data_IF_886071891781
#
_entry.id   IF_886071891781
#
_cell.length_a   1.000
_cell.length_b   1.000
_cell.length_c   1.000
_cell.angle_alpha   90.00
_cell.angle_beta   90.00
_cell.angle_gamma   90.00
#
_symmetry.space_group_name_H-M   'P 1'
#
loop_
_entity.id
_entity.type
_entity.pdbx_description
1 polymer ?
#
# COMPACT_ATOMS: atom_id res chain seq x y z
N UNK A 1 20.64 -35.53 -4.80
CA UNK A 1 20.12 -35.67 -6.37
C UNK A 1 18.52 -34.38 -6.35
N UNK A 2 18.56 -33.96 -7.24
CA UNK A 2 17.83 -32.84 -7.59
C UNK A 2 16.21 -33.44 -7.45
N UNK A 3 15.13 -32.04 -7.21
CA UNK A 3 13.68 -32.79 -7.24
C UNK A 3 12.74 -31.19 -7.69
N UNK A 4 11.55 -31.81 -7.94
CA UNK A 4 10.57 -30.57 -8.25
C UNK A 4 10.33 -29.97 -7.32
N UNK A 5 9.66 -28.87 -6.68
CA UNK A 5 9.02 -28.03 -5.93
C UNK A 5 8.26 -27.02 -6.52
N UNK A 6 6.72 -27.26 -5.87
CA UNK A 6 6.14 -26.10 -6.71
C UNK A 6 5.46 -25.96 -5.81
N UNK A 7 5.39 -24.48 -5.36
CA UNK A 7 4.28 -23.64 -3.99
C UNK A 7 2.96 -23.50 -5.04
N UNK A 8 2.31 -23.80 -4.13
CA UNK A 8 0.54 -22.87 -4.51
C UNK A 8 -0.12 -22.79 -3.33
N UNK A 9 -0.68 -21.59 -3.91
CA UNK A 9 -1.20 -20.67 -2.80
C UNK A 9 -2.95 -20.71 -3.13
N UNK A 10 -4.03 -21.73 -2.46
CA UNK A 10 -5.56 -22.07 -2.97
C UNK A 10 -6.35 -21.61 -1.83
N UNK A 11 -7.11 -21.27 -2.02
CA UNK A 11 -8.65 -20.61 -1.27
C UNK A 11 -9.59 -21.84 -1.65
N UNK A 12 -10.09 -22.58 -0.72
CA UNK A 12 -11.23 -23.79 -0.88
C UNK A 12 -11.38 -24.34 -0.10
N UNK A 13 -12.56 -24.67 -0.02
CA UNK A 13 -12.75 -25.56 1.47
C UNK A 13 -12.81 -26.62 1.93
N UNK A 14 -12.60 -26.69 3.11
CA UNK A 14 -11.32 -28.22 3.42
C UNK A 14 -11.80 -29.18 3.17
N UNK A 15 -13.38 -29.37 2.40
CA UNK A 15 -13.97 -30.77 1.99
C UNK A 15 -12.85 -30.81 0.18
N UNK A 16 -12.88 -30.11 -0.18
CA UNK A 16 -12.01 -30.03 -1.51
C UNK A 16 -10.49 -29.98 -1.13
N UNK A 17 -9.80 -29.50 -0.16
CA UNK A 17 -8.46 -30.04 0.31
C UNK A 17 -8.01 -31.62 0.51
N UNK A 18 -9.15 -31.69 1.22
CA UNK A 18 -9.13 -33.24 1.83
C UNK A 18 -8.87 -34.35 0.93
N UNK A 19 -10.28 -33.96 -0.57
CA UNK A 19 -9.68 -35.00 -1.78
C UNK A 19 -8.53 -34.55 -2.85
N UNK A 20 -7.75 -33.51 -2.72
CA UNK A 20 -6.77 -33.04 -2.93
C UNK A 20 -5.10 -33.81 -2.72
N UNK A 21 -5.19 -33.57 -0.82
CA UNK A 21 -4.18 -34.86 -0.19
C UNK A 21 -4.85 -36.15 -0.25
N UNK A 22 -5.83 -37.07 -0.55
CA UNK A 22 -6.00 -37.98 -0.95
C UNK A 22 -5.59 -38.48 -2.50
N UNK A 23 -5.89 -37.80 -3.21
CA UNK A 23 -5.16 -37.75 -4.76
C UNK A 23 -3.55 -37.68 -4.87
N UNK A 24 -3.17 -36.59 -4.11
CA UNK A 24 -1.78 -36.16 -4.10
C UNK A 24 -0.71 -37.83 -3.44
N UNK A 25 -1.41 -38.58 -1.99
CA UNK A 25 -1.00 -39.78 -1.77
C UNK A 25 -1.40 -40.72 -2.38
N UNK A 26 -2.08 -40.96 -3.16
CA UNK A 26 -2.01 -42.10 -4.03
C UNK A 26 -1.28 -42.22 -5.56
N UNK A 27 -1.19 -41.10 -5.67
CA UNK A 27 -0.21 -40.47 -6.84
C UNK A 27 1.49 -40.50 -6.62
N UNK A 28 1.70 -41.57 -7.13
CA UNK A 28 4.10 -42.04 -7.34
C UNK A 28 4.44 -40.74 -7.74
N UNK A 29 3.90 -39.92 -8.61
CA UNK A 29 4.86 -38.74 -8.92
C UNK A 29 5.43 -37.86 -7.46
N UNK A 30 4.39 -37.48 -6.65
CA UNK A 30 4.52 -36.72 -5.59
C UNK A 30 4.97 -37.15 -4.41
N UNK A 31 5.97 -37.76 -4.06
CA UNK A 31 6.91 -38.21 -3.21
C UNK A 31 6.70 -37.50 -1.48
N UNK A 32 6.42 -36.63 -1.55
CA UNK A 32 6.55 -35.78 -0.38
C UNK A 32 5.53 -34.53 -0.67
N UNK A 33 4.48 -34.31 0.20
CA UNK A 33 4.18 -32.89 0.15
C UNK A 33 3.50 -32.55 1.80
N UNK A 34 3.43 -31.04 2.03
CA UNK A 34 2.94 -30.29 2.84
C UNK A 34 1.75 -29.36 3.06
N UNK A 35 0.91 -29.76 3.43
CA UNK A 35 -0.07 -28.66 3.63
C UNK A 35 -0.36 -27.53 4.80
N UNK A 36 -0.34 -26.54 4.86
CA UNK A 36 -0.30 -25.37 5.69
C UNK A 36 -1.65 -24.56 5.87
N UNK A 37 -2.14 -24.43 6.41
CA UNK A 37 -3.25 -23.46 6.71
C UNK A 37 -2.76 -21.96 7.07
N UNK A 38 -3.01 -20.77 5.99
CA UNK A 38 -2.86 -20.36 6.23
C UNK A 38 -3.88 -18.43 6.44
N UNK A 39 -5.11 -19.09 6.48
CA UNK A 39 -6.39 -18.35 6.46
C UNK A 39 -6.27 -17.44 7.69
N UNK A 40 -5.65 -17.88 8.83
CA UNK A 40 -5.79 -16.77 9.47
C UNK A 40 -4.63 -15.97 9.66
N UNK A 41 -3.55 -15.87 8.68
CA UNK A 41 -2.28 -15.17 8.85
C UNK A 41 -2.60 -14.02 7.80
N UNK A 42 -3.61 -14.35 6.70
CA UNK A 42 -4.15 -13.82 5.26
C UNK A 42 -5.24 -12.60 5.94
N UNK A 43 -5.93 -13.30 6.37
CA UNK A 43 -6.76 -12.39 7.53
C UNK A 43 -6.13 -11.11 8.20
N UNK A 44 -4.77 -11.21 8.82
CA UNK A 44 -4.17 -10.93 9.91
C UNK A 44 -3.31 -9.90 8.66
N UNK A 45 -2.14 -10.24 7.63
CA UNK A 45 -2.08 -9.30 6.65
C UNK A 45 -3.13 -8.29 6.37
N UNK A 46 -3.96 -8.90 5.80
CA UNK A 46 -5.16 -7.92 5.34
C UNK A 46 -5.46 -7.09 6.09
N UNK A 47 -5.86 -7.00 6.99
CA UNK A 47 -6.05 -5.98 8.22
C UNK A 47 -5.08 -5.28 8.90
N UNK A 48 -3.75 -5.72 8.54
CA UNK A 48 -2.76 -4.29 8.69
C UNK A 48 -2.38 -3.53 7.22
N UNK A 49 -2.24 -4.62 6.24
CA UNK A 49 -2.39 -3.48 4.74
C UNK A 49 -3.13 -2.72 5.06
N UNK A 50 -4.83 -2.85 5.04
CA UNK A 50 -5.57 -1.76 5.17
C UNK A 50 -6.13 -0.77 5.94
N UNK A 51 -5.16 -0.91 7.40
CA UNK A 51 -4.47 0.20 8.17
C UNK A 51 -3.70 0.56 7.97
N UNK A 52 -2.42 0.16 7.24
CA UNK A 52 -0.98 0.76 6.49
C UNK A 52 -1.61 1.50 5.29
N UNK A 53 -3.02 1.32 4.48
CA UNK A 53 -3.27 1.93 3.47
C UNK A 53 -4.14 3.42 3.87
N UNK A 54 -4.56 3.21 4.72
CA UNK A 54 -5.70 4.22 5.54
C UNK A 54 -4.36 5.51 5.99
N UNK A 55 -3.40 5.19 6.71
CA UNK A 55 -2.45 5.65 7.20
C UNK A 55 -1.50 6.41 6.12
N UNK A 56 -1.46 6.17 5.11
CA UNK A 56 -0.46 6.58 3.84
C UNK A 56 -1.05 7.18 3.28
N UNK A 57 -2.80 6.72 2.71
CA UNK A 57 -3.52 7.91 2.19
C UNK A 57 -3.80 9.36 3.29
N UNK A 58 -3.45 9.31 4.69
CA UNK A 58 -3.37 10.45 5.32
C UNK A 58 -2.29 10.87 5.89
N UNK A 59 -0.91 10.78 5.12
CA UNK A 59 0.23 11.09 5.23
C UNK A 59 0.69 11.60 3.67
N UNK A 60 -0.04 11.31 2.78
CA UNK A 60 -0.14 11.63 1.98
C UNK A 60 -0.82 13.13 1.59
N UNK A 61 -1.87 13.13 2.55
CA UNK A 61 -2.75 14.43 3.12
C UNK A 61 -1.83 14.75 4.36
N UNK A 62 -0.39 15.28 3.87
CA UNK A 62 0.03 16.64 4.45
C UNK A 62 -0.97 17.61 4.80
N UNK A 63 -1.14 18.33 5.45
CA UNK A 63 -2.16 19.52 5.30
C UNK A 63 -0.81 20.97 4.27
N UNK A 64 -1.21 20.60 3.28
CA UNK A 64 -0.47 22.24 2.29
C UNK A 64 -0.40 23.26 3.21
N UNK A 65 0.63 23.71 3.99
CA UNK A 65 0.94 24.47 4.48
C UNK A 65 0.48 25.80 4.49
N UNK A 66 -0.45 26.62 5.05
CA UNK A 66 -1.42 27.85 4.89
C UNK A 66 -0.38 28.98 4.19
N UNK A 67 -0.39 28.83 2.63
CA UNK A 67 0.21 30.37 2.02
C UNK A 67 0.39 31.38 3.07
N UNK A 68 0.95 31.58 3.88
CA UNK A 68 1.06 32.93 4.84
C UNK A 68 1.28 33.93 4.41
N UNK A 69 0.52 34.58 3.75
CA UNK A 69 1.32 36.09 3.62
C UNK A 69 2.66 36.46 2.75
N UNK A 70 2.24 36.95 1.59
CA UNK A 70 2.28 37.80 0.66
C UNK A 70 2.30 39.40 1.35
N UNK A 71 3.39 40.04 2.23
CA UNK A 71 2.83 41.50 3.16
C UNK A 71 3.43 41.89 2.15
N UNK A 72 3.02 43.41 1.62
CA UNK A 72 3.47 44.36 0.54
C UNK A 72 4.26 45.31 1.55
N UNK A 73 5.85 44.96 1.53
CA UNK A 73 6.40 46.41 1.65
C UNK A 73 6.20 47.52 0.91
N UNK A 74 6.06 48.33 1.83
CA UNK A 74 5.94 49.91 1.53
C UNK A 74 6.30 50.75 -0.24
N UNK A 75 5.90 51.72 -0.43
CA UNK A 75 6.55 52.51 -1.91
C UNK A 75 7.25 53.42 -0.96
N UNK A 76 8.40 53.24 -2.15
CA UNK A 76 9.37 54.96 -1.89
C UNK A 76 8.38 55.63 -2.31
N UNK A 77 7.99 56.63 -1.57
CA UNK A 77 7.39 57.96 -2.18
C UNK A 77 8.63 59.12 -2.63
N UNK A 78 8.74 59.20 -3.94
CA UNK A 78 9.64 60.32 -4.69
C UNK A 78 8.52 61.11 -5.32
N UNK A 79 9.00 62.25 -5.49
CA UNK A 79 8.57 63.53 -6.06
C UNK A 79 7.27 64.14 -5.85
N UNK A 80 7.59 65.47 -4.69
CA UNK A 80 6.63 66.73 -5.33
C UNK A 80 7.67 67.60 -5.50
N UNK A 81 7.20 68.91 -5.73
CA UNK A 81 6.06 69.14 -6.59
C UNK A 81 6.32 70.09 -8.37
N UNK A 82 5.56 69.91 -8.84
CA UNK A 82 5.03 70.86 -10.31
C UNK A 82 6.06 72.56 -10.16
N UNK A 83 6.34 72.55 -11.15
CA UNK A 83 5.53 73.75 -11.85
C UNK A 83 6.64 73.96 -13.47
N UNK A 84 5.36 74.06 -14.90
CA UNK A 84 5.97 74.79 -15.84
C UNK A 84 4.77 75.60 -15.92
N UNK A 85 5.52 77.03 -16.21
CA UNK A 85 4.85 78.05 -16.63
C UNK A 85 6.28 79.11 -17.36
N UNK A 86 5.83 79.74 -18.84
CA UNK A 86 6.73 80.81 -19.59
C UNK A 86 7.85 80.80 -19.83
#
# INVERSE_FOLDING_TARGET
QDGLYILMNVAADGKLIAELERRLRVTEQVIKFITVRTDEEDKRLAKIKAIRDTKVKRSAQSPEAPAAVAAPVAPPVAAEPEAATA
#
